data_IF_105144458517
#
_entry.id   IF_105144458517
#
_cell.length_a   1.000
_cell.length_b   1.000
_cell.length_c   1.000
_cell.angle_alpha   90.00
_cell.angle_beta   90.00
_cell.angle_gamma   90.00
#
_symmetry.space_group_name_H-M   'P 1'
#
loop_
_entity.id
_entity.type
_entity.pdbx_description
1 polymer ?
#
# COMPACT_ATOMS: atom_id res chain seq x y z
N UNK A 1 18.98 5.82 35.47
CA UNK A 1 18.02 5.87 34.35
C UNK A 1 17.15 4.55 34.69
N UNK A 2 15.82 4.97 35.63
CA UNK A 2 15.16 4.72 36.18
C UNK A 2 13.96 4.87 35.19
N UNK A 3 13.74 3.18 34.63
CA UNK A 3 12.41 3.43 33.58
C UNK A 3 11.29 3.65 34.63
N UNK A 4 10.32 4.98 34.13
CA UNK A 4 9.16 4.87 35.39
C UNK A 4 7.95 3.79 34.55
N UNK A 5 7.70 2.61 35.09
CA UNK A 5 6.80 1.78 34.86
C UNK A 5 5.35 2.20 34.73
N UNK A 6 4.84 3.16 35.29
CA UNK A 6 3.78 3.91 34.78
C UNK A 6 3.16 4.51 33.88
N UNK A 7 4.93 5.30 33.63
CA UNK A 7 4.95 6.43 32.33
C UNK A 7 4.80 5.47 30.94
N UNK A 8 5.77 4.08 31.16
CA UNK A 8 5.77 3.28 30.08
C UNK A 8 4.64 2.47 29.38
N UNK A 9 3.42 2.22 30.56
CA UNK A 9 2.23 1.63 30.50
C UNK A 9 1.25 2.45 30.03
N UNK A 10 1.16 3.90 30.03
CA UNK A 10 0.10 4.48 29.49
C UNK A 10 1.01 4.84 28.22
N UNK A 11 2.02 4.94 27.65
CA UNK A 11 2.84 5.41 26.17
C UNK A 11 2.68 3.66 25.11
N UNK A 12 2.56 2.95 26.37
CA UNK A 12 2.23 1.46 25.28
C UNK A 12 0.79 1.42 25.09
N UNK A 13 0.11 1.63 26.00
CA UNK A 13 -1.93 1.96 25.78
C UNK A 13 -2.12 2.50 24.47
N UNK A 14 -1.29 3.54 24.46
CA UNK A 14 -1.54 4.94 23.12
C UNK A 14 -1.36 4.27 22.14
N UNK A 15 -0.07 3.33 22.12
CA UNK A 15 0.55 3.34 20.63
C UNK A 15 -0.11 1.56 20.17
N UNK A 16 -0.54 0.95 21.45
CA UNK A 16 -1.10 -0.39 21.12
C UNK A 16 -2.57 0.25 20.27
N UNK A 17 -2.80 1.01 20.80
CA UNK A 17 -4.54 1.57 20.36
C UNK A 17 -4.32 1.98 19.05
N UNK A 18 -3.64 2.81 18.76
CA UNK A 18 -3.62 3.28 17.55
C UNK A 18 -2.94 2.17 16.60
N UNK A 19 -2.17 1.27 16.86
CA UNK A 19 -1.53 0.33 16.24
C UNK A 19 -2.68 -0.41 15.56
N UNK A 20 -3.62 -0.98 16.33
CA UNK A 20 -4.91 -1.99 16.47
C UNK A 20 -5.83 -1.30 15.22
N UNK A 21 -5.85 -0.13 15.04
CA UNK A 21 -7.19 0.58 14.36
C UNK A 21 -6.30 0.82 12.81
N UNK A 22 -4.85 0.78 12.29
CA UNK A 22 -4.49 0.92 11.24
C UNK A 22 -4.70 0.11 10.50
N UNK A 23 -5.49 0.59 9.34
CA UNK A 23 -5.87 -0.61 8.23
C UNK A 23 -4.32 -1.37 7.52
N UNK A 24 -3.60 -0.68 7.42
CA UNK A 24 -2.57 -1.22 7.09
C UNK A 24 -1.80 -2.31 7.43
N UNK A 25 -1.95 -2.39 8.88
CA UNK A 25 -1.58 -3.39 9.97
C UNK A 25 -2.48 -4.44 10.38
N UNK A 26 -3.65 -3.79 9.58
CA UNK A 26 -5.03 -5.00 10.15
C UNK A 26 -5.03 -5.85 8.73
N UNK A 27 -4.62 -6.02 7.76
CA UNK A 27 -4.34 -7.18 6.74
C UNK A 27 -3.54 -8.27 7.50
N UNK A 28 -4.38 -9.31 6.81
CA UNK A 28 -4.54 -11.04 7.26
C UNK A 28 -2.97 -11.68 7.37
N UNK A 29 -1.84 -10.53 6.84
CA UNK A 29 -0.64 -11.48 6.50
C UNK A 29 0.18 -10.47 7.32
N UNK A 30 -0.47 -9.74 8.78
CA UNK A 30 0.58 -9.59 9.96
C UNK A 30 0.23 -9.97 10.55
N UNK A 31 1.04 -11.33 11.47
CA UNK A 31 0.54 -11.54 12.80
C UNK A 31 0.38 -10.71 13.80
N UNK A 32 -0.80 -10.74 14.76
CA UNK A 32 -0.77 -10.31 16.19
C UNK A 32 0.84 -10.24 16.97
N UNK A 33 1.58 -10.89 17.19
CA UNK A 33 2.00 -11.13 17.83
C UNK A 33 3.61 -10.05 16.86
N UNK A 34 3.61 -10.12 16.33
CA UNK A 34 4.27 -8.72 15.57
C UNK A 34 3.71 -7.37 15.74
N UNK A 35 2.90 -7.03 15.96
CA UNK A 35 2.03 -5.33 16.37
C UNK A 35 2.46 -5.52 17.68
N UNK A 36 2.44 -6.59 18.60
CA UNK A 36 2.53 -6.36 19.80
C UNK A 36 4.00 -6.15 20.29
N UNK A 37 4.86 -6.82 19.24
CA UNK A 37 6.11 -6.50 19.62
C UNK A 37 6.80 -5.41 19.37
N UNK A 38 6.18 -4.80 18.06
CA UNK A 38 6.53 -3.52 17.40
C UNK A 38 6.07 -2.38 18.72
N UNK A 39 5.07 -2.36 18.94
CA UNK A 39 4.57 -1.56 20.17
C UNK A 39 4.96 -1.46 21.18
N UNK A 40 5.86 -2.76 21.80
CA UNK A 40 6.49 -2.91 22.82
C UNK A 40 8.15 -2.23 22.43
N UNK A 41 8.63 -2.33 21.33
CA UNK A 41 9.76 -1.96 21.13
C UNK A 41 9.58 -0.03 21.28
N UNK A 42 8.56 0.56 20.44
CA UNK A 42 8.08 1.20 20.48
C UNK A 42 7.90 2.53 21.42
N UNK A 43 7.40 2.33 22.23
CA UNK A 43 7.04 2.29 23.75
C UNK A 43 8.07 2.41 24.58
N UNK A 44 9.13 1.66 24.26
CA UNK A 44 10.81 2.02 25.12
C UNK A 44 11.40 3.29 24.75
N UNK A 45 11.20 3.42 23.38
CA UNK A 45 12.19 3.91 22.26
C UNK A 45 11.67 5.61 22.98
N UNK A 46 10.26 5.86 23.20
CA UNK A 46 9.71 6.93 23.48
C UNK A 46 9.87 7.38 25.14
N UNK A 47 9.42 6.32 25.69
CA UNK A 47 9.83 6.36 27.53
C UNK A 47 10.73 7.27 27.45
N UNK A 48 11.98 7.37 27.13
CA UNK A 48 13.70 7.91 26.78
C UNK A 48 13.42 9.11 26.55
N UNK A 49 12.56 9.71 25.60
CA UNK A 49 12.56 10.85 25.36
C UNK A 49 11.68 11.88 25.91
N UNK A 50 10.44 11.63 26.71
CA UNK A 50 9.32 12.30 26.83
C UNK A 50 9.38 12.14 28.66
N UNK A 51 9.85 13.79 29.36
CA UNK A 51 10.35 13.65 30.72
C UNK A 51 8.49 13.62 31.39
N UNK A 52 8.39 12.61 32.09
CA UNK A 52 6.97 12.56 32.97
C UNK A 52 7.28 13.20 34.62
N UNK A 53 5.83 13.56 34.66
CA UNK A 53 5.82 14.25 36.28
C UNK A 53 5.30 13.16 36.59
N UNK A 54 6.07 12.81 38.06
CA UNK A 54 5.82 11.89 38.78
C UNK A 54 4.50 11.62 39.74
N UNK A 55 3.72 12.46 39.76
CA UNK A 55 2.68 12.79 40.11
C UNK A 55 1.89 12.14 40.16
N UNK A 56 1.04 11.53 39.16
CA UNK A 56 0.53 10.21 38.69
C UNK A 56 0.36 8.66 39.21
N UNK A 57 1.56 8.70 39.99
CA UNK A 57 2.53 7.32 40.41
C UNK A 57 1.44 6.63 41.47
N UNK A 58 0.99 7.27 42.66
CA UNK A 58 0.56 6.84 44.65
C UNK A 58 -0.73 6.76 44.04
N UNK A 59 -1.43 6.77 43.05
CA UNK A 59 -3.01 6.59 43.56
C UNK A 59 -3.35 5.93 42.34
N UNK A 60 -4.07 4.15 42.45
CA UNK A 60 -4.34 3.23 41.15
C UNK A 60 -5.50 3.42 40.89
N UNK A 61 -6.93 4.41 41.18
CA UNK A 61 -7.68 5.00 40.45
C UNK A 61 -7.37 6.14 39.47
N UNK A 62 -6.12 7.01 39.82
CA UNK A 62 -5.65 7.97 39.03
C UNK A 62 -4.68 7.20 37.84
N UNK A 63 -3.95 6.25 38.25
CA UNK A 63 -3.83 5.53 36.86
C UNK A 63 -4.33 4.79 36.21
N UNK A 64 -5.50 4.28 36.41
CA UNK A 64 -6.89 4.02 35.47
C UNK A 64 -7.39 4.18 34.65
N UNK A 65 -7.84 6.23 35.27
CA UNK A 65 -8.52 7.16 34.44
C UNK A 65 -7.47 7.35 33.65
N UNK A 66 -6.23 7.32 33.66
CA UNK A 66 -5.08 7.42 32.74
C UNK A 66 -5.06 7.02 31.67
N UNK A 67 -4.82 5.76 32.06
CA UNK A 67 -4.95 4.37 30.88
C UNK A 67 -6.35 4.84 29.83
N UNK A 68 -7.32 4.92 30.67
CA UNK A 68 -8.59 5.00 30.08
C UNK A 68 -8.52 6.38 29.22
N UNK A 69 -8.38 7.70 29.45
CA UNK A 69 -7.86 8.69 28.64
C UNK A 69 -7.24 8.32 27.16
N UNK A 70 -5.98 7.76 27.78
CA UNK A 70 -4.86 7.19 26.48
C UNK A 70 -5.26 6.48 25.73
N UNK A 71 -6.43 5.63 26.27
CA UNK A 71 -6.33 4.41 24.99
C UNK A 71 -7.63 5.50 24.30
N UNK A 72 -8.48 6.13 24.50
CA UNK A 72 -9.60 7.25 23.95
C UNK A 72 -9.13 7.72 22.97
N UNK A 73 -7.84 8.43 23.51
CA UNK A 73 -7.33 9.61 22.38
C UNK A 73 -6.25 8.52 21.43
N UNK A 74 -6.41 7.57 21.54
CA UNK A 74 -5.39 6.28 20.54
C UNK A 74 -6.43 6.23 19.54
N UNK A 75 -7.58 5.90 20.42
CA UNK A 75 -8.91 4.95 19.65
C UNK A 75 -9.07 6.21 18.43
N UNK A 76 -9.56 7.41 19.11
CA UNK A 76 -10.10 8.71 18.03
C UNK A 76 -8.75 9.11 17.10
N UNK A 77 -7.92 8.78 17.20
CA UNK A 77 -6.64 9.06 16.23
C UNK A 77 -6.64 8.05 15.02
N UNK A 78 -6.77 6.48 15.26
CA UNK A 78 -6.50 5.33 15.07
C UNK A 78 -7.92 5.50 14.16
N UNK A 79 -9.14 5.43 14.57
CA UNK A 79 -10.62 5.90 14.02
C UNK A 79 -10.63 6.91 12.58
N UNK A 80 -10.36 8.25 12.74
CA UNK A 80 -9.71 8.70 11.94
C UNK A 80 -9.09 8.30 10.83
N UNK A 81 -7.92 8.01 11.04
CA UNK A 81 -7.21 7.15 9.93
C UNK A 81 -7.69 6.12 9.17
N UNK A 82 -8.59 5.54 9.78
CA UNK A 82 -9.39 4.02 9.37
C UNK A 82 -10.13 4.45 8.43
N UNK A 83 -11.10 5.82 9.22
CA UNK A 83 -12.18 6.29 7.79
C UNK A 83 -11.59 7.00 6.60
N UNK A 84 -10.42 7.43 6.52
CA UNK A 84 -9.85 8.32 5.25
C UNK A 84 -9.73 6.81 4.26
N UNK A 85 -8.40 5.92 5.01
CA UNK A 85 -8.76 4.28 4.11
C UNK A 85 -9.14 3.79 3.74
N UNK A 86 -10.90 3.82 4.35
CA UNK A 86 -12.33 3.33 3.76
C UNK A 86 -12.67 4.16 2.82
N UNK A 87 -12.71 5.53 3.08
CA UNK A 87 -13.09 6.31 1.82
C UNK A 87 -12.16 6.07 0.39
N UNK A 88 -11.15 6.15 0.55
CA UNK A 88 -9.91 5.45 -0.66
C UNK A 88 -10.74 4.31 -0.86
N UNK A 89 -10.14 3.22 -0.53
CA UNK A 89 -10.60 1.91 -0.70
C UNK A 89 -12.47 2.45 -1.52
N UNK A 90 -13.30 2.86 -0.73
CA UNK A 90 -14.59 2.85 -1.46
C UNK A 90 -14.36 3.72 -3.18
N UNK A 91 -13.63 4.97 -3.22
CA UNK A 91 -13.31 5.75 -4.34
C UNK A 91 -12.66 4.55 -5.27
N UNK A 92 -11.74 4.11 -5.03
CA UNK A 92 -11.47 3.18 -5.75
C UNK A 92 -12.19 2.40 -6.46
N UNK A 93 -13.12 1.50 -5.52
CA UNK A 93 -14.02 0.38 -5.92
C UNK A 93 -15.11 1.48 -6.94
N UNK A 94 -15.52 2.56 -6.83
CA UNK A 94 -16.55 3.37 -7.75
C UNK A 94 -15.60 3.41 -9.33
N UNK A 95 -14.24 4.05 -8.83
CA UNK A 95 -13.37 4.15 -10.35
C UNK A 95 -13.75 2.67 -11.10
N UNK A 96 -13.17 1.64 -10.60
CA UNK A 96 -13.57 0.17 -11.16
C UNK A 96 -14.92 -0.26 -11.44
N UNK A 97 -16.03 0.26 -10.91
CA UNK A 97 -17.05 0.14 -11.61
C UNK A 97 -17.55 0.85 -12.57
N UNK A 98 -17.18 2.21 -12.56
CA UNK A 98 -16.93 3.13 -14.02
C UNK A 98 -16.81 2.73 -15.13
N UNK A 99 -14.89 2.63 -14.66
CA UNK A 99 -14.11 2.06 -15.55
C UNK A 99 -14.62 0.74 -16.56
N UNK A 100 -16.30 -0.12 -16.70
CA UNK A 100 -16.40 -1.35 -16.73
C UNK A 100 -15.72 -2.54 -16.45
N UNK A 101 -15.03 -2.33 -15.41
CA UNK A 101 -13.97 -3.70 -15.30
C UNK A 101 -14.76 -4.38 -14.44
N UNK A 102 -15.84 -4.01 -13.44
CA UNK A 102 -16.89 -4.80 -12.65
C UNK A 102 -17.46 -5.67 -13.29
N UNK A 103 -18.16 -5.60 -14.43
CA UNK A 103 -19.25 -6.16 -15.06
C UNK A 103 -18.77 -7.79 -15.72
N UNK A 104 -16.88 -8.09 -15.81
CA UNK A 104 -16.16 -8.67 -16.07
C UNK A 104 -16.41 -9.61 -14.87
N UNK A 105 -16.35 -9.14 -13.24
CA UNK A 105 -16.25 -10.16 -12.34
C UNK A 105 -17.75 -11.10 -12.18
N UNK A 106 -18.74 -10.15 -12.52
CA UNK A 106 -20.21 -10.92 -12.61
C UNK A 106 -20.18 -12.05 -13.40
N UNK A 107 -19.82 -11.97 -14.91
CA UNK A 107 -19.47 -12.89 -16.23
C UNK A 107 -18.34 -14.01 -15.98
N UNK A 108 -17.53 -14.09 -15.89
CA UNK A 108 -16.77 -15.10 -15.71
C UNK A 108 -15.85 -15.53 -13.88
N UNK A 109 -16.16 -15.88 -12.77
CA UNK A 109 -15.25 -16.11 -11.86
C UNK A 109 -14.23 -17.07 -11.74
N UNK A 110 -14.29 -17.83 -12.83
CA UNK A 110 -12.38 -18.57 -13.29
C UNK A 110 -11.51 -18.21 -14.22
N UNK A 111 -11.59 -16.97 -14.58
CA UNK A 111 -10.59 -16.25 -15.28
C UNK A 111 -9.85 -15.30 -14.81
N UNK A 112 -8.65 -16.05 -13.62
CA UNK A 112 -8.36 -15.26 -13.10
C UNK A 112 -6.84 -14.20 -13.48
N UNK A 113 -6.84 -13.76 -14.93
CA UNK A 113 -5.76 -13.25 -16.04
C UNK A 113 -6.70 -12.19 -16.84
N UNK A 114 -7.41 -10.83 -15.97
CA UNK A 114 -7.86 -9.38 -17.01
C UNK A 114 -6.83 -8.66 -16.93
N UNK A 115 -5.78 -9.50 -17.86
CA UNK A 115 -5.06 -7.77 -18.33
C UNK A 115 -6.51 -7.10 -18.91
N UNK A 116 -6.47 -6.15 -18.43
CA UNK A 116 -7.43 -5.11 -18.37
C UNK A 116 -7.93 -5.10 -19.93
N UNK A 117 -9.48 -5.39 -20.40
CA UNK A 117 -9.77 -4.67 -22.03
C UNK A 117 -9.24 -3.50 -22.87
N UNK A 118 -8.62 -2.99 -21.65
CA UNK A 118 -8.05 -1.08 -22.40
C UNK A 118 -7.00 -1.52 -21.95
N UNK A 119 -5.84 -2.32 -21.06
CA UNK A 119 -4.18 -2.92 -21.85
C UNK A 119 -4.38 -3.27 -22.87
N UNK A 120 -5.34 -4.37 -23.51
CA UNK A 120 -5.08 -5.38 -24.43
C UNK A 120 -5.64 -4.15 -25.94
N UNK A 121 -6.59 -3.41 -25.59
CA UNK A 121 -6.50 -2.16 -26.57
C UNK A 121 -5.70 -1.65 -26.71
N UNK A 122 -5.23 -1.09 -25.62
CA UNK A 122 -3.91 -0.10 -25.72
C UNK A 122 -3.07 -0.61 -26.41
N UNK A 123 -2.96 -2.03 -26.26
CA UNK A 123 -1.40 -2.27 -26.87
C UNK A 123 -1.47 -3.16 -28.31
N UNK A 124 -2.70 -3.40 -28.29
CA UNK A 124 -2.84 -3.41 -29.82
C UNK A 124 -3.18 -1.91 -30.87
N UNK A 125 -3.89 -0.91 -30.02
CA UNK A 125 -3.16 0.60 -30.67
C UNK A 125 -1.72 0.60 -30.72
N UNK A 126 -0.68 0.36 -29.75
CA UNK A 126 0.89 0.87 -29.70
C UNK A 126 1.30 0.23 -30.72
N UNK A 127 0.46 -1.25 -31.03
CA UNK A 127 1.28 -2.15 -31.96
C UNK A 127 1.10 -1.46 -33.30
N UNK A 128 -0.25 -1.12 -33.43
CA UNK A 128 -0.61 -0.45 -35.17
C UNK A 128 0.24 1.26 -35.35
N UNK A 129 0.07 1.98 -33.74
CA UNK A 129 1.13 3.06 -34.14
C UNK A 129 2.85 2.58 -34.77
N UNK A 130 3.06 1.81 -33.49
CA UNK A 130 4.48 1.40 -33.84
C UNK A 130 5.24 0.56 -35.59
N UNK A 131 3.95 -0.06 -35.85
CA UNK A 131 4.09 -0.25 -37.42
C UNK A 131 3.31 0.72 -38.63
N UNK A 132 2.96 1.56 -38.50
CA UNK A 132 2.83 3.07 -39.07
C UNK A 132 4.15 3.37 -39.31
N UNK A 133 4.90 4.27 -38.11
CA UNK A 133 5.53 4.77 -37.65
C UNK A 133 7.32 4.25 -39.07
N UNK A 134 7.40 2.44 -38.63
CA UNK A 134 8.17 1.64 -38.47
C UNK A 134 8.07 2.14 -40.34
N UNK A 135 7.07 2.22 -40.79
CA UNK A 135 6.30 1.48 -42.69
C UNK A 135 7.18 3.07 -43.34
N UNK A 136 6.63 4.02 -42.43
CA UNK A 136 7.06 5.27 -42.68
C UNK A 136 8.97 5.65 -43.07
N UNK A 137 9.32 4.72 -42.36
CA UNK A 137 11.24 5.00 -42.19
C UNK A 137 11.71 3.89 -42.82
N UNK A 138 10.84 3.22 -43.83
CA UNK A 138 11.77 1.88 -45.36
C UNK A 138 11.55 2.56 -46.10
N UNK A 139 11.14 3.79 -46.72
CA UNK A 139 11.27 4.63 -48.22
C UNK A 139 13.11 4.28 -48.06
N UNK A 140 13.69 3.78 -48.81
CA UNK A 140 14.91 3.72 -49.58
C UNK A 140 15.55 4.03 -49.93
N UNK A 141 15.96 5.14 -49.36
CA UNK A 141 17.54 5.84 -50.28
C UNK A 141 18.45 4.76 -50.47
N UNK A 142 18.98 4.84 -51.73
CA UNK A 142 20.32 3.89 -52.05
C UNK A 142 19.99 2.31 -51.84
N UNK A 143 19.91 1.48 -52.94
CA UNK A 143 20.37 0.79 -54.00
C UNK A 143 21.91 0.42 -54.44
N UNK A 144 22.71 0.24 -52.63
CA UNK A 144 24.09 -0.14 -53.27
C UNK A 144 24.62 -0.90 -52.16
N UNK A 145 25.13 -2.02 -52.36
CA UNK A 145 25.94 -2.60 -51.19
C UNK A 145 25.38 -4.43 -51.03
N UNK A 146 25.06 -5.18 -51.39
CA UNK A 146 24.87 -6.65 -51.28
C UNK A 146 26.25 -6.54 -50.28
N UNK A 147 25.84 -7.51 -48.88
CA UNK A 147 26.31 -8.39 -48.74
C UNK A 147 25.87 -8.87 -46.71
N UNK A 148 25.99 -9.95 -46.72
CA UNK A 148 26.17 -10.41 -45.13
C UNK A 148 24.54 -10.53 -44.38
N UNK A 149 25.19 -11.06 -42.98
CA UNK A 149 23.63 -12.07 -42.37
C UNK A 149 23.07 -11.26 -41.49
N UNK A 150 22.13 -9.85 -42.29
CA UNK A 150 21.53 -9.45 -41.64
C UNK A 150 20.00 -9.42 -41.52
N UNK A 151 19.66 -9.99 -42.33
CA UNK A 151 18.44 -10.41 -42.77
C UNK A 151 17.39 -11.13 -41.37
N UNK A 152 18.10 -11.91 -40.90
CA UNK A 152 17.64 -12.54 -39.59
C UNK A 152 17.48 -11.54 -38.14
N UNK A 153 18.25 -10.50 -38.01
CA UNK A 153 18.51 -9.57 -36.89
C UNK A 153 17.12 -8.90 -36.86
N UNK A 154 17.11 -8.64 -37.78
CA UNK A 154 16.20 -7.60 -38.36
C UNK A 154 14.54 -8.22 -37.75
N UNK A 155 14.24 -9.84 -38.03
CA UNK A 155 13.19 -10.88 -37.75
C UNK A 155 13.23 -10.93 -36.27
N UNK A 156 14.42 -11.37 -35.63
CA UNK A 156 14.28 -11.37 -34.46
C UNK A 156 14.08 -10.62 -33.55
N UNK A 157 14.24 -8.96 -33.61
CA UNK A 157 13.84 -7.45 -33.06
C UNK A 157 11.91 -7.36 -32.75
N UNK A 158 11.22 -7.94 -34.07
CA UNK A 158 10.24 -8.64 -34.21
C UNK A 158 9.18 -9.40 -33.07
N UNK A 159 9.98 -10.30 -32.15
CA UNK A 159 9.25 -10.80 -31.41
C UNK A 159 9.65 -10.45 -30.01
N UNK A 160 10.43 -9.55 -29.81
CA UNK A 160 10.76 -9.34 -28.29
C UNK A 160 10.15 -7.81 -28.26
#
# INVERSE_FOLDING_TARGET
MIIDVPKYLLIFFRVLSILWLLPIFSMRSVSVLFKVAFAIVTSLLITEVVPYAETLANDPYGMLLAVLREVLIGLSIGFAIRLLFMCVQAAGEIVSFQTGFAFARVVDPFSSGQASVLEQFLYMLGIMMRTISWSGASMPASKSSLSGPQHLAAASLIIL
#
